data_IF_362402867663
#
_entry.id   IF_362402867663
#
_cell.length_a   1.000
_cell.length_b   1.000
_cell.length_c   1.000
_cell.angle_alpha   90.00
_cell.angle_beta   90.00
_cell.angle_gamma   90.00
#
_symmetry.space_group_name_H-M   'P 1'
#
loop_
_entity.id
_entity.type
_entity.pdbx_description
1 polymer ?
#
# COMPACT_ATOMS: atom_id res chain seq x y z
N UNK A 1 18.38 -20.26 25.11
CA UNK A 1 16.50 -21.11 25.30
C UNK A 1 15.98 -21.09 23.71
N UNK A 2 15.81 -22.38 23.07
CA UNK A 2 15.49 -22.53 21.33
C UNK A 2 14.00 -21.94 20.97
N UNK A 3 13.68 -22.29 22.68
CA UNK A 3 12.14 -22.17 22.39
C UNK A 3 11.33 -21.70 23.55
N UNK A 4 10.36 -21.04 23.91
CA UNK A 4 9.89 -20.49 24.98
C UNK A 4 8.41 -19.64 24.80
N UNK A 5 7.55 -20.26 25.31
CA UNK A 5 6.15 -20.28 25.47
C UNK A 5 5.63 -19.55 26.56
N UNK A 6 4.89 -18.68 26.38
CA UNK A 6 4.04 -18.16 27.13
C UNK A 6 2.49 -18.74 26.99
N UNK A 7 2.18 -19.59 28.01
CA UNK A 7 0.82 -20.29 28.43
C UNK A 7 -0.41 -19.57 28.77
N UNK A 8 -0.13 -18.27 28.91
CA UNK A 8 -0.87 -16.92 29.08
C UNK A 8 -1.49 -15.92 27.37
N UNK A 9 -0.27 -16.40 26.75
CA UNK A 9 -0.78 -15.98 25.09
C UNK A 9 -0.24 -16.91 24.22
N UNK A 10 -0.84 -17.99 23.89
CA UNK A 10 -0.79 -19.19 22.66
C UNK A 10 -0.52 -18.75 21.41
N UNK A 11 -0.02 -18.67 20.97
CA UNK A 11 0.74 -18.67 19.51
C UNK A 11 0.24 -19.93 18.49
N UNK A 12 -0.42 -19.77 17.46
CA UNK A 12 -0.70 -21.27 17.04
C UNK A 12 0.49 -22.22 16.36
N UNK A 13 1.13 -20.92 15.61
CA UNK A 13 2.09 -21.27 14.47
C UNK A 13 3.69 -21.92 15.89
N UNK A 14 3.42 -21.45 17.26
CA UNK A 14 4.19 -22.03 18.13
C UNK A 14 4.03 -23.53 18.24
N UNK A 15 2.75 -23.89 18.59
CA UNK A 15 2.08 -24.82 18.85
C UNK A 15 1.91 -26.04 17.84
N UNK A 16 2.33 -25.61 16.40
CA UNK A 16 2.81 -26.60 15.46
C UNK A 16 4.59 -26.89 15.35
N UNK A 17 4.96 -26.02 16.12
CA UNK A 17 6.29 -26.42 16.04
C UNK A 17 6.62 -26.52 17.15
N UNK A 18 5.74 -26.82 18.23
CA UNK A 18 6.23 -27.42 19.38
C UNK A 18 5.70 -29.27 19.63
N UNK A 19 4.73 -29.11 18.09
CA UNK A 19 3.99 -30.54 17.48
C UNK A 19 5.90 -31.24 17.15
N UNK A 20 6.22 -31.28 16.79
CA UNK A 20 7.59 -31.60 15.67
C UNK A 20 8.48 -31.98 17.19
N UNK A 21 8.29 -31.80 18.15
CA UNK A 21 9.11 -31.81 19.20
C UNK A 21 8.65 -33.04 20.08
N UNK A 22 7.20 -33.47 19.97
CA UNK A 22 7.10 -34.42 20.53
C UNK A 22 7.06 -36.09 20.42
N UNK A 23 7.17 -36.83 21.43
CA UNK A 23 7.66 -37.91 21.32
C UNK A 23 7.80 -38.87 19.87
N UNK A 24 6.67 -38.60 19.09
CA UNK A 24 6.17 -39.40 17.60
C UNK A 24 7.10 -39.04 16.84
N UNK A 25 7.21 -37.90 16.90
CA UNK A 25 8.15 -36.90 15.51
C UNK A 25 9.35 -36.60 15.74
N UNK A 26 9.84 -36.65 16.71
CA UNK A 26 11.32 -36.51 17.53
C UNK A 26 12.27 -36.85 16.11
N UNK A 27 12.77 -36.26 15.69
CA UNK A 27 14.18 -36.47 15.03
C UNK A 27 15.19 -36.11 15.76
N UNK A 28 15.95 -36.82 15.74
CA UNK A 28 16.98 -36.88 16.89
C UNK A 28 17.99 -36.64 16.19
N UNK A 29 18.27 -36.62 15.08
CA UNK A 29 19.74 -36.80 13.68
C UNK A 29 19.83 -34.86 13.52
N UNK A 30 18.41 -34.51 13.12
CA UNK A 30 18.45 -33.30 13.04
C UNK A 30 18.19 -31.99 14.02
N UNK A 31 17.88 -32.72 15.26
CA UNK A 31 17.40 -32.19 16.87
C UNK A 31 18.40 -30.64 17.40
N UNK A 32 19.57 -31.20 17.03
CA UNK A 32 20.91 -30.17 17.16
C UNK A 32 20.57 -29.16 15.97
N UNK A 33 20.83 -28.98 15.03
CA UNK A 33 20.44 -27.84 13.92
C UNK A 33 19.25 -27.74 13.92
N UNK A 34 18.21 -28.17 13.91
CA UNK A 34 17.00 -27.45 14.07
C UNK A 34 16.83 -26.77 15.49
N UNK A 35 17.20 -26.82 16.87
CA UNK A 35 17.24 -26.20 17.98
C UNK A 35 18.24 -25.14 17.67
N UNK A 36 19.54 -25.29 17.09
CA UNK A 36 20.07 -23.57 16.67
C UNK A 36 20.05 -22.90 15.82
N UNK A 37 19.14 -23.91 14.58
CA UNK A 37 18.44 -22.54 13.72
C UNK A 37 17.39 -21.69 14.55
N UNK A 38 16.42 -22.35 15.12
CA UNK A 38 15.49 -21.77 15.93
C UNK A 38 16.02 -20.75 17.05
N UNK A 39 17.31 -20.84 17.89
CA UNK A 39 18.24 -20.44 18.61
C UNK A 39 18.41 -18.78 17.77
N UNK A 40 19.29 -19.12 16.73
CA UNK A 40 19.50 -18.13 15.39
C UNK A 40 18.35 -17.31 15.19
N UNK A 41 17.74 -17.91 14.57
CA UNK A 41 16.42 -17.17 14.28
C UNK A 41 15.79 -16.07 15.53
N UNK A 42 15.64 -16.80 16.71
CA UNK A 42 15.08 -15.66 17.32
C UNK A 42 15.82 -14.73 17.90
N UNK A 43 17.15 -15.01 18.12
CA UNK A 43 18.54 -14.10 17.80
C UNK A 43 18.49 -12.93 17.14
N UNK A 44 18.38 -13.21 16.10
CA UNK A 44 18.23 -12.46 14.90
C UNK A 44 16.88 -11.43 15.00
N UNK A 45 15.78 -12.43 15.00
CA UNK A 45 14.59 -11.20 15.39
C UNK A 45 14.65 -9.91 16.25
N UNK A 46 15.22 -10.28 17.77
CA UNK A 46 15.53 -9.43 18.27
C UNK A 46 16.53 -8.60 18.12
N UNK A 47 17.89 -8.82 17.53
CA UNK A 47 18.43 -7.75 17.01
C UNK A 47 17.64 -6.92 15.63
N UNK A 48 17.15 -7.25 14.87
CA UNK A 48 16.10 -6.80 13.99
C UNK A 48 14.85 -5.92 14.37
N UNK A 49 14.26 -5.84 15.53
CA UNK A 49 13.60 -5.48 16.10
C UNK A 49 14.39 -4.02 16.89
N UNK A 50 15.32 -4.72 17.58
CA UNK A 50 16.17 -2.93 18.19
C UNK A 50 16.79 -2.99 17.21
N UNK A 51 17.62 -3.07 15.66
CA UNK A 51 17.76 -2.02 14.72
C UNK A 51 16.81 -1.35 13.87
N UNK A 52 15.32 -2.07 14.02
CA UNK A 52 14.39 -1.23 13.28
C UNK A 52 13.88 -0.24 14.58
N UNK A 53 14.05 -0.16 15.86
CA UNK A 53 13.49 0.74 16.50
C UNK A 53 14.12 2.00 17.02
N UNK A 54 15.23 1.56 16.51
CA UNK A 54 16.55 2.31 16.92
C UNK A 54 18.03 1.98 16.06
N UNK A 55 18.42 2.54 14.74
CA UNK A 55 19.26 1.76 13.99
C UNK A 55 20.69 2.52 14.37
N UNK A 56 21.46 1.53 14.64
CA UNK A 56 23.12 1.15 14.87
C UNK A 56 23.55 2.31 13.49
N UNK A 57 24.53 2.97 14.01
CA UNK A 57 25.45 3.28 13.06
C UNK A 57 26.01 2.67 12.08
N UNK A 58 26.22 1.17 12.14
CA UNK A 58 26.53 0.41 11.05
C UNK A 58 25.32 -0.06 10.27
N UNK A 59 24.25 0.10 10.72
CA UNK A 59 22.88 -0.30 9.97
C UNK A 59 23.07 0.48 8.78
N UNK A 60 23.31 1.86 9.45
CA UNK A 60 22.62 3.63 8.99
C UNK A 60 23.79 3.67 7.88
N UNK A 61 24.99 2.87 8.16
CA UNK A 61 26.12 3.02 7.05
C UNK A 61 26.09 1.65 6.07
N UNK A 62 25.73 0.67 6.27
CA UNK A 62 25.10 -0.23 5.09
C UNK A 62 24.18 0.52 4.12
N UNK A 63 22.59 1.12 4.83
CA UNK A 63 22.06 1.79 3.27
C UNK A 63 22.54 2.72 3.08
N UNK A 64 23.44 3.98 3.66
CA UNK A 64 23.47 4.81 3.18
C UNK A 64 24.93 4.88 2.16
N UNK A 65 25.79 3.52 2.34
CA UNK A 65 26.84 3.04 1.01
C UNK A 65 25.96 3.29 0.29
N UNK A 66 25.30 2.96 -0.09
CA UNK A 66 24.15 1.85 -1.05
C UNK A 66 23.70 3.22 -1.64
N UNK A 67 23.30 4.34 -1.51
CA UNK A 67 22.27 5.15 -1.60
C UNK A 67 22.95 6.92 -1.87
N UNK A 68 24.19 7.37 -1.06
CA UNK A 68 25.09 7.72 -1.17
C UNK A 68 26.71 7.56 -1.88
N UNK A 69 26.40 8.76 -2.85
CA UNK A 69 27.73 8.86 -3.81
C UNK A 69 28.90 9.29 -2.99
N UNK A 70 28.92 10.06 -2.22
CA UNK A 70 29.92 10.79 -1.53
C UNK A 70 30.55 9.72 -0.87
N UNK A 71 31.50 10.46 0.31
CA UNK A 71 32.34 9.75 1.35
C UNK A 71 31.18 10.10 2.83
N UNK A 72 30.91 8.85 3.25
CA UNK A 72 30.62 8.93 4.33
C UNK A 72 31.51 9.68 5.72
N UNK A 73 30.44 10.82 6.02
CA UNK A 73 31.21 11.61 7.13
C UNK A 73 30.08 11.27 8.34
N UNK A 74 30.77 11.84 9.57
CA UNK A 74 29.89 11.60 10.55
C UNK A 74 28.71 12.33 10.49
N UNK A 75 28.75 13.51 9.95
CA UNK A 75 27.54 14.12 9.93
C UNK A 75 26.62 13.95 8.69
N UNK A 76 26.72 13.19 7.61
CA UNK A 76 26.00 12.15 6.96
C UNK A 76 25.74 11.34 7.71
N UNK A 77 25.98 10.40 8.50
CA UNK A 77 25.63 9.11 9.35
C UNK A 77 24.28 9.77 10.18
N UNK A 78 24.67 10.62 10.78
CA UNK A 78 23.96 11.40 11.92
C UNK A 78 22.64 11.87 10.65
N UNK A 79 22.73 12.32 9.98
CA UNK A 79 21.12 12.45 8.75
C UNK A 79 20.72 11.51 8.68
N UNK A 80 21.46 10.22 7.69
CA UNK A 80 20.94 9.13 7.20
C UNK A 80 20.02 8.40 8.69
N UNK A 81 20.88 8.61 10.01
CA UNK A 81 19.76 7.84 10.90
C UNK A 81 18.64 8.08 11.03
N UNK A 82 18.17 9.47 10.96
CA UNK A 82 17.47 9.79 11.31
C UNK A 82 16.13 9.58 9.98
N UNK A 83 17.17 9.46 8.67
CA UNK A 83 16.27 9.44 7.15
C UNK A 83 15.64 7.74 7.53
N UNK A 84 16.99 6.91 7.95
CA UNK A 84 16.75 5.25 7.68
C UNK A 84 15.78 4.78 8.75
N UNK A 85 15.86 6.08 9.93
CA UNK A 85 14.43 5.39 10.84
C UNK A 85 13.12 5.83 10.48
N UNK A 86 13.17 7.03 9.56
CA UNK A 86 11.83 7.18 9.25
C UNK A 86 11.24 6.33 8.31
N UNK A 87 12.32 6.26 7.42
CA UNK A 87 11.87 5.07 6.53
C UNK A 87 11.70 3.48 6.46
N UNK A 88 12.25 3.21 7.52
CA UNK A 88 11.67 2.10 7.86
C UNK A 88 10.39 1.83 8.63
N UNK A 89 10.57 2.71 9.18
CA UNK A 89 8.63 2.86 9.99
C UNK A 89 7.71 3.22 8.92
N UNK A 90 8.04 3.97 7.74
CA UNK A 90 6.89 4.06 7.10
C UNK A 90 6.94 2.86 5.79
N UNK A 91 8.05 1.80 5.60
CA UNK A 91 8.29 0.49 4.60
C UNK A 91 7.40 -0.58 5.81
N UNK A 92 7.31 -0.63 6.74
CA UNK A 92 6.59 -1.33 8.08
C UNK A 92 5.40 -1.35 7.60
N UNK A 93 5.08 -0.11 8.03
CA UNK A 93 3.14 0.35 7.95
C UNK A 93 2.73 -0.13 6.05
N UNK A 94 3.66 0.36 5.48
CA UNK A 94 3.14 0.09 3.90
C UNK A 94 3.41 -1.29 3.78
N UNK A 95 4.02 -1.98 4.06
CA UNK A 95 4.09 -3.93 4.50
C UNK A 95 3.10 -4.32 5.43
N UNK A 96 2.62 -3.78 6.44
CA UNK A 96 1.50 -4.03 7.48
C UNK A 96 0.10 -3.76 6.01
N UNK A 97 0.06 -2.14 5.57
CA UNK A 97 -0.66 -2.19 4.84
C UNK A 97 -1.16 -3.03 3.70
N UNK A 98 0.02 -3.30 3.21
CA UNK A 98 -0.07 -4.73 1.43
C UNK A 98 -1.19 -5.67 2.43
N UNK A 99 -0.06 -6.16 3.65
CA UNK A 99 -0.96 -7.69 3.81
C UNK A 99 -2.47 -7.37 4.39
N UNK A 100 -2.29 -6.06 5.11
CA UNK A 100 -4.30 -5.86 5.37
C UNK A 100 -4.67 -6.25 3.59
N UNK A 101 -4.55 -5.21 2.78
CA UNK A 101 -5.00 -5.06 1.48
C UNK A 101 -5.16 -6.07 1.14
N UNK A 102 -4.12 -7.30 1.18
CA UNK A 102 -4.10 -8.61 0.66
C UNK A 102 -5.11 -9.69 1.24
N UNK A 103 -5.21 -8.98 2.59
CA UNK A 103 -6.36 -10.11 3.52
C UNK A 103 -7.72 -9.78 3.61
N UNK A 104 -7.81 -8.15 2.78
CA UNK A 104 -8.82 -7.97 2.87
C UNK A 104 -10.05 -7.68 1.23
N UNK A 105 -9.10 -8.28 0.35
CA UNK A 105 -9.69 -8.41 -1.29
C UNK A 105 -10.30 -9.88 -0.78
N UNK A 106 -11.52 -10.16 -0.78
CA UNK A 106 -12.28 -11.37 -1.08
C UNK A 106 -11.37 -12.10 -2.18
N UNK A 107 -10.58 -13.56 -1.83
CA UNK A 107 -10.30 -14.68 -2.36
C UNK A 107 -11.07 -14.63 -3.64
N UNK A 108 -10.58 -14.65 -4.60
CA UNK A 108 -11.60 -15.45 -6.20
C UNK A 108 -11.37 -16.28 -5.75
N UNK A 109 -12.75 -17.02 -6.11
CA UNK A 109 -13.04 -18.46 -5.70
C UNK A 109 -11.99 -19.30 -6.38
N UNK A 110 -10.94 -20.16 -5.95
CA UNK A 110 -9.87 -21.02 -7.09
C UNK A 110 -11.05 -22.08 -8.16
N UNK A 111 -10.34 -21.76 -8.98
CA UNK A 111 -10.75 -22.85 -9.70
C UNK A 111 -9.01 -23.64 -10.05
N UNK A 112 -9.73 -25.08 -10.25
CA UNK A 112 -7.57 -25.29 -10.01
C UNK A 112 -7.37 -25.44 -11.63
N UNK A 113 -6.54 -25.80 -12.18
CA UNK A 113 -5.81 -26.23 -12.75
C UNK A 113 -4.25 -25.62 -13.27
N UNK A 114 -3.59 -26.49 -12.25
CA UNK A 114 -1.93 -26.53 -13.50
C UNK A 114 -1.04 -25.77 -14.19
N UNK A 115 -0.05 -25.68 -13.20
CA UNK A 115 1.00 -25.81 -13.75
C UNK A 115 2.36 -25.15 -15.21
N UNK A 116 3.18 -23.94 -14.74
CA UNK A 116 4.34 -24.23 -15.16
C UNK A 116 4.53 -23.60 -16.84
N UNK A 117 4.90 -22.30 -17.01
CA UNK A 117 6.27 -21.65 -17.69
C UNK A 117 5.92 -21.05 -18.43
N UNK A 118 5.93 -20.07 -18.17
CA UNK A 118 7.47 -18.62 -19.14
C UNK A 118 7.48 -18.80 -20.77
N UNK A 119 6.86 -18.11 -21.63
CA UNK A 119 7.93 -17.02 -22.51
C UNK A 119 7.02 -15.99 -23.16
N UNK A 120 7.65 -14.59 -22.81
CA UNK A 120 7.11 -13.90 -23.62
C UNK A 120 7.99 -13.48 -25.04
N UNK A 121 8.07 -12.39 -26.01
CA UNK A 121 7.10 -11.42 -26.19
C UNK A 121 6.16 -11.40 -27.66
N UNK A 122 5.40 -10.75 -27.94
CA UNK A 122 4.99 -9.51 -28.91
C UNK A 122 4.10 -8.42 -28.50
N UNK A 123 4.40 -7.40 -29.01
CA UNK A 123 3.96 -6.00 -28.62
C UNK A 123 2.36 -6.10 -30.02
N UNK A 124 1.50 -5.58 -30.03
CA UNK A 124 1.20 -4.07 -29.86
C UNK A 124 -0.01 -3.43 -29.33
N UNK A 125 -0.68 -3.14 -28.31
CA UNK A 125 -1.20 -1.81 -29.07
C UNK A 125 -1.08 -1.04 -27.39
N UNK A 126 0.11 -0.04 -27.28
CA UNK A 126 0.72 0.83 -26.47
C UNK A 126 -0.88 1.92 -26.72
N UNK A 127 -1.35 2.52 -25.60
CA UNK A 127 -1.40 4.07 -25.59
C UNK A 127 0.06 4.28 -24.84
N UNK A 128 0.46 5.62 -25.59
CA UNK A 128 1.31 6.42 -25.61
C UNK A 128 1.81 6.28 -23.44
N UNK A 129 2.80 6.17 -23.45
CA UNK A 129 3.56 6.56 -22.43
C UNK A 129 3.62 8.39 -22.44
N UNK A 130 3.25 8.77 -22.07
CA UNK A 130 2.90 10.32 -21.44
C UNK A 130 3.40 9.68 -20.00
N UNK A 131 4.24 10.84 -19.91
CA UNK A 131 4.88 10.66 -18.28
C UNK A 131 4.40 10.91 -17.11
N UNK A 132 3.27 10.28 -17.16
CA UNK A 132 1.97 10.92 -16.19
C UNK A 132 2.10 9.98 -14.95
N UNK A 133 2.66 9.74 -14.03
CA UNK A 133 2.95 8.95 -12.62
C UNK A 133 1.80 9.42 -12.08
N UNK A 134 0.78 8.73 -11.84
CA UNK A 134 -0.39 8.79 -11.21
C UNK A 134 0.43 8.25 -9.44
N UNK A 135 0.15 9.56 -8.59
CA UNK A 135 0.90 9.43 -7.48
C UNK A 135 -0.39 9.05 -6.38
N UNK A 136 0.87 8.53 -4.92
CA UNK A 136 -0.05 8.09 -4.11
C UNK A 136 -1.27 9.09 -4.05
N UNK A 137 -1.41 10.13 -4.00
CA UNK A 137 -2.53 11.48 -3.45
C UNK A 137 -3.62 10.55 -4.23
N UNK A 138 -3.58 10.90 -5.43
CA UNK A 138 -4.35 10.48 -6.19
C UNK A 138 -5.25 9.55 -6.13
N UNK A 139 -4.53 7.87 -5.91
CA UNK A 139 -4.99 6.73 -5.47
C UNK A 139 -6.01 7.16 -4.19
N UNK A 140 -4.85 8.07 -3.21
CA UNK A 140 -5.67 8.18 -2.31
C UNK A 140 -7.31 8.63 -2.30
N UNK A 141 -7.47 10.13 -3.06
CA UNK A 141 -8.29 10.93 -3.50
C UNK A 141 -9.53 9.70 -4.15
N UNK A 142 -9.20 8.95 -4.89
CA UNK A 142 -9.74 8.10 -5.44
C UNK A 142 -10.66 7.12 -4.60
N UNK A 143 -9.96 6.26 -3.68
CA UNK A 143 -10.67 5.45 -2.88
C UNK A 143 -11.40 6.37 -1.81
N UNK A 144 -11.42 7.46 -1.67
CA UNK A 144 -12.30 8.61 -0.51
C UNK A 144 -13.30 8.97 -1.72
N UNK A 145 -13.38 8.78 -2.66
CA UNK A 145 -14.64 9.13 -3.82
C UNK A 145 -15.26 7.79 -3.59
N UNK A 146 -14.73 6.98 -4.03
CA UNK A 146 -15.49 5.77 -4.33
C UNK A 146 -16.04 5.12 -2.75
N UNK A 147 -15.65 5.52 -1.67
CA UNK A 147 -15.68 5.15 -0.06
C UNK A 147 -17.24 5.92 -0.20
N UNK A 148 -16.93 7.31 -0.40
CA UNK A 148 -18.23 8.35 -0.16
C UNK A 148 -19.70 7.99 -1.08
N UNK A 149 -19.34 7.08 -2.24
CA UNK A 149 -20.47 6.92 -3.43
C UNK A 149 -20.69 5.45 -3.18
N UNK A 150 -20.10 4.45 -2.07
CA UNK A 150 -20.46 3.30 -2.17
C UNK A 150 -21.44 2.41 -1.98
N UNK A 151 -22.69 3.60 -1.31
CA UNK A 151 -24.12 3.50 -0.70
C UNK A 151 -24.67 3.72 -1.81
N UNK A 152 -24.35 4.69 -2.77
CA UNK A 152 -25.44 5.05 -4.00
C UNK A 152 -25.22 4.59 -5.31
N UNK A 153 -23.75 3.97 -5.53
CA UNK A 153 -23.04 3.58 -7.04
C UNK A 153 -22.59 2.34 -6.61
N UNK A 154 -22.91 1.18 -7.28
CA UNK A 154 -21.58 0.09 -7.29
C UNK A 154 -19.82 1.05 -7.43
N UNK A 155 -19.22 0.59 -7.03
CA UNK A 155 -18.02 0.42 -6.37
C UNK A 155 -17.21 0.00 -8.26
N UNK A 156 -17.69 -0.48 -8.40
CA UNK A 156 -17.06 -1.31 -10.15
C UNK A 156 -17.57 0.00 -10.89
N UNK A 157 -18.52 0.62 -10.73
CA UNK A 157 -18.76 1.95 -12.06
C UNK A 157 -18.03 2.98 -11.60
N UNK A 158 -17.29 3.24 -10.69
CA UNK A 158 -16.33 4.27 -10.37
C UNK A 158 -14.84 3.69 -10.69
N UNK A 159 -14.67 4.83 -12.14
CA UNK A 159 -13.28 4.49 -12.52
C UNK A 159 -12.52 5.79 -12.44
N UNK A 160 -10.98 5.56 -12.14
CA UNK A 160 -10.07 6.74 -12.77
C UNK A 160 -9.25 6.42 -13.67
N UNK A 161 -8.80 7.85 -14.38
CA UNK A 161 -8.15 8.27 -15.49
C UNK A 161 -7.13 9.11 -15.37
N UNK A 162 -6.05 9.03 -15.35
CA UNK A 162 -5.11 10.04 -15.26
C UNK A 162 -4.66 10.82 -16.50
N UNK A 163 -5.09 12.10 -16.07
CA UNK A 163 -4.45 13.22 -17.46
C UNK A 163 -3.63 14.01 -17.17
N UNK A 164 -3.00 14.76 -17.83
CA UNK A 164 -1.49 15.30 -17.89
C UNK A 164 -1.82 16.33 -16.90
N UNK A 165 -2.47 16.76 -16.56
CA UNK A 165 -2.90 18.49 -15.49
C UNK A 165 -3.96 17.57 -14.54
N UNK A 166 -4.53 16.82 -14.33
CA UNK A 166 -5.42 16.08 -13.55
C UNK A 166 -5.80 14.64 -13.28
N UNK A 167 -6.11 13.70 -12.31
CA UNK A 167 -6.52 12.77 -12.06
C UNK A 167 -8.10 12.97 -12.30
N UNK A 168 -9.00 12.10 -13.10
CA UNK A 168 -10.03 12.38 -13.65
C UNK A 168 -10.91 11.03 -12.68
N UNK A 169 -12.12 11.17 -11.73
CA UNK A 169 -12.89 10.61 -11.56
C UNK A 169 -14.12 10.48 -12.00
N UNK A 170 -14.33 9.58 -13.01
CA UNK A 170 -15.82 8.69 -14.14
C UNK A 170 -16.28 8.12 -13.60
N UNK A 171 -17.65 8.27 -13.53
CA UNK A 171 -18.78 7.55 -13.69
C UNK A 171 -18.98 6.61 -14.91
N UNK A 172 -18.77 5.05 -14.89
CA UNK A 172 -19.13 4.33 -15.72
C UNK A 172 -18.15 4.26 -17.14
N UNK A 173 -16.66 4.43 -16.59
CA UNK A 173 -16.03 4.84 -17.67
C UNK A 173 -15.93 5.54 -18.66
N UNK A 174 -17.03 6.73 -18.41
CA UNK A 174 -17.72 7.85 -19.60
C UNK A 174 -16.99 9.59 -19.25
N UNK A 175 -16.18 9.75 -20.14
CA UNK A 175 -15.61 10.98 -20.14
C UNK A 175 -16.58 11.87 -19.92
N UNK A 176 -17.82 11.79 -20.47
CA UNK A 176 -19.18 12.59 -20.57
C UNK A 176 -19.84 12.67 -19.16
N UNK A 177 -19.05 12.04 -17.78
CA UNK A 177 -19.93 11.74 -16.81
C UNK A 177 -18.70 11.76 -15.55
N UNK A 178 -17.87 12.71 -15.20
CA UNK A 178 -16.92 12.77 -14.53
C UNK A 178 -17.65 13.52 -12.98
N UNK A 179 -17.11 12.40 -12.18
CA UNK A 179 -17.74 12.87 -11.13
C UNK A 179 -17.17 13.75 -10.42
N UNK A 180 -15.61 14.03 -10.33
CA UNK A 180 -14.24 15.36 -10.19
C UNK A 180 -13.58 15.04 -10.73
N UNK A 181 -12.73 16.01 -10.94
CA UNK A 181 -11.01 16.11 -11.13
C UNK A 181 -10.44 16.43 -9.80
N UNK A 182 -9.10 15.78 -9.65
CA UNK A 182 -8.13 15.89 -8.59
C UNK A 182 -6.98 16.50 -8.93
N UNK A 183 -6.56 17.81 -8.65
CA UNK A 183 -5.39 18.70 -9.32
C UNK A 183 -4.33 18.75 -8.28
N UNK A 184 -3.56 17.94 -8.09
CA UNK A 184 -2.95 17.35 -6.83
C UNK A 184 -1.26 17.87 -7.00
N UNK A 185 -0.75 17.87 -8.57
CA UNK A 185 0.11 18.47 -8.78
C UNK A 185 0.72 19.78 -8.44
N UNK A 186 0.19 20.64 -8.20
CA UNK A 186 0.36 21.66 -7.81
C UNK A 186 0.77 22.00 -6.12
N UNK A 187 1.32 23.43 -5.86
CA UNK A 187 1.35 23.89 -4.39
C UNK A 187 0.18 23.97 -3.40
N UNK A 188 -1.10 24.14 -4.20
CA UNK A 188 -2.32 24.37 -4.18
C UNK A 188 -3.19 23.24 -4.23
N UNK A 189 -3.67 21.98 -3.75
CA UNK A 189 -4.07 20.59 -4.20
C UNK A 189 -5.86 22.11 -4.26
N UNK A 190 -6.46 21.15 -5.03
CA UNK A 190 -8.04 21.57 -5.93
C UNK A 190 -8.65 20.06 -6.22
N UNK A 191 -10.07 20.03 -6.17
CA UNK A 191 -10.83 19.48 -6.22
C UNK A 191 -12.07 20.21 -7.27
N UNK A 192 -11.80 20.20 -8.65
CA UNK A 192 -12.68 20.25 -9.46
C UNK A 192 -14.46 19.59 -9.33
N UNK A 193 -15.68 20.16 -9.49
CA UNK A 193 -16.46 19.50 -9.64
C UNK A 193 -17.45 19.82 -10.25
N UNK A 194 -18.73 19.07 -10.67
CA UNK A 194 -19.34 19.66 -11.58
C UNK A 194 -21.32 19.58 -11.22
N UNK A 195 -21.58 20.26 -10.15
CA UNK A 195 -22.22 20.52 -9.43
C UNK A 195 -23.48 21.33 -10.29
N UNK A 196 -23.04 22.26 -11.20
CA UNK A 196 -24.04 23.23 -11.77
C UNK A 196 -25.06 22.52 -12.84
N UNK A 197 -26.13 23.33 -13.40
CA UNK A 197 -26.70 22.66 -14.63
C UNK A 197 -26.27 22.72 -15.73
N UNK A 198 -25.36 23.68 -15.57
CA UNK A 198 -24.53 23.71 -17.13
C UNK A 198 -23.37 23.07 -17.31
N UNK A 199 -22.96 21.63 -16.06
CA UNK A 199 -22.37 20.81 -15.80
C UNK A 199 -20.88 21.61 -16.06
N UNK A 200 -20.58 22.83 -16.01
CA UNK A 200 -19.12 23.45 -15.99
C UNK A 200 -18.66 23.36 -14.36
N UNK A 201 -16.94 23.31 -14.80
CA UNK A 201 -16.12 22.81 -13.87
C UNK A 201 -15.98 24.00 -12.95
N UNK A 202 -16.02 23.41 -11.13
CA UNK A 202 -16.05 25.06 -10.28
C UNK A 202 -14.89 24.07 -9.48
N UNK A 203 -13.75 24.74 -9.16
CA UNK A 203 -12.70 24.53 -8.82
C UNK A 203 -12.91 25.09 -7.30
N UNK A 204 -12.68 23.95 -6.56
CA UNK A 204 -12.56 24.44 -4.57
C UNK A 204 -11.03 23.82 -4.26
N UNK A 205 -10.42 24.84 -3.56
CA UNK A 205 -9.19 24.49 -3.25
C UNK A 205 -9.48 23.35 -1.82
N UNK A 206 -8.86 22.75 -1.38
CA UNK A 206 -8.27 21.90 -0.55
C UNK A 206 -6.94 22.12 0.15
N UNK A 207 -6.54 21.76 1.21
CA UNK A 207 -5.24 21.75 2.02
C UNK A 207 -4.91 20.55 2.11
N UNK A 208 -5.83 19.33 2.87
CA UNK A 208 -5.55 17.70 2.70
C UNK A 208 -6.58 16.75 1.77
N UNK A 209 -6.31 16.02 1.71
CA UNK A 209 -6.71 15.36 1.01
C UNK A 209 -8.39 14.93 1.80
N UNK A 210 -7.82 14.85 3.13
CA UNK A 210 -9.40 14.70 3.86
C UNK A 210 -10.31 15.59 3.82
N UNK A 211 -9.89 16.47 3.29
CA UNK A 211 -11.17 17.60 3.45
C UNK A 211 -12.10 17.65 1.92
N UNK A 212 -11.68 16.22 1.09
CA UNK A 212 -12.56 16.15 0.01
C UNK A 212 -14.07 15.55 1.08
N UNK A 213 -14.21 15.12 2.38
CA UNK A 213 -15.38 14.69 2.87
C UNK A 213 -16.35 15.96 2.75
N UNK A 214 -15.75 17.11 3.00
CA UNK A 214 -16.30 18.45 2.60
C UNK A 214 -17.03 18.59 1.84
N UNK A 215 -16.44 17.91 0.48
CA UNK A 215 -17.44 18.13 -0.60
C UNK A 215 -18.06 16.73 -0.99
N UNK A 216 -18.35 15.55 -0.19
CA UNK A 216 -19.22 14.55 -0.04
C UNK A 216 -20.97 14.77 -0.65
N UNK A 217 -21.21 15.57 -0.17
CA UNK A 217 -22.69 16.19 -0.66
C UNK A 217 -22.94 16.22 -1.50
N UNK A 218 -21.80 17.08 -2.21
CA UNK A 218 -21.26 17.82 -3.71
C UNK A 218 -21.29 16.51 -5.22
N UNK A 219 -20.17 15.90 -4.24
CA UNK A 219 -20.22 14.96 -5.39
C UNK A 219 -21.17 13.71 -5.39
N UNK A 220 -22.04 13.21 -4.31
CA UNK A 220 -23.31 12.71 -4.22
C UNK A 220 -24.24 13.33 -5.19
N UNK A 221 -24.75 14.55 -4.86
CA UNK A 221 -25.19 15.16 -5.87
C UNK A 221 -25.35 14.62 -7.90
N UNK A 222 -23.65 14.86 -7.49
CA UNK A 222 -23.22 14.99 -8.89
C UNK A 222 -23.61 13.28 -9.51
N UNK A 223 -23.13 12.33 -9.03
CA UNK A 223 -23.49 10.96 -9.32
C UNK A 223 -25.26 10.90 -9.23
N UNK A 224 -25.92 11.13 -8.19
CA UNK A 224 -27.62 11.16 -8.30
C UNK A 224 -27.93 11.48 -9.88
N UNK A 225 -27.51 12.37 -10.25
CA UNK A 225 -27.64 13.13 -11.47
C UNK A 225 -27.57 12.19 -12.60
N UNK A 226 -26.74 11.28 -12.31
CA UNK A 226 -26.11 9.98 -13.52
C UNK A 226 -27.20 8.92 -13.19
N UNK A 227 -27.35 8.73 -12.26
CA UNK A 227 -28.66 7.67 -11.61
C UNK A 227 -29.79 7.86 -12.35
N UNK A 228 -30.32 9.16 -12.12
CA UNK A 228 -31.74 9.23 -12.78
C UNK A 228 -32.04 9.77 -14.21
N UNK A 229 -30.57 10.07 -14.16
CA UNK A 229 -30.59 10.09 -15.65
C UNK A 229 -30.60 8.45 -16.87
N UNK A 230 -30.99 7.36 -16.77
CA UNK A 230 -30.84 6.59 -16.92
C UNK A 230 -32.16 5.52 -16.69
#
# INVERSE_FOLDING_TARGET
>A
PFLEIDLSNLDEQLIEQLKKYAKHSLDLDNLYDDASRLKYTKEIMQVADKEFSNPSGEFVRFFAQKVYKKKLTQKAIDQFTSITKDSLDQFLSDKINERLKSAMQPKPAVAPNEDVLSVTPTQEISPKNDGIVTTEDEWEGYYFVKAMLHDIVDPSKIVMRDAKSYCAILFDDNNRKPLCRLYFDGKQKYVALFDNNDRQETKVPIENIADLFKLKDRIRSVANSYLSAQ
#
